data_IF_497319552979
#
_entry.id   IF_497319552979
#
_cell.length_a   1.000
_cell.length_b   1.000
_cell.length_c   1.000
_cell.angle_alpha   90.00
_cell.angle_beta   90.00
_cell.angle_gamma   90.00
#
_symmetry.space_group_name_H-M   'P 1'
#
loop_
_entity.id
_entity.type
_entity.pdbx_description
1 polymer ?
#
# COMPACT_ATOMS: atom_id res chain seq x y z
N UNK A 1 10.65 -17.04 -6.45
CA UNK A 1 9.84 -16.78 -6.37
C UNK A 1 9.69 -15.49 -7.30
N UNK A 2 8.92 -15.28 -8.40
CA UNK A 2 8.47 -14.10 -9.20
C UNK A 2 6.95 -13.41 -8.74
N UNK A 3 6.64 -12.24 -8.10
CA UNK A 3 5.47 -11.93 -8.04
C UNK A 3 5.03 -11.67 -9.82
N UNK A 4 3.29 -11.82 -9.53
CA UNK A 4 2.60 -11.48 -10.71
C UNK A 4 2.15 -10.20 -10.99
N UNK A 5 3.14 -9.04 -10.45
CA UNK A 5 2.86 -7.92 -10.81
C UNK A 5 3.83 -6.64 -11.73
N UNK A 6 3.32 -5.89 -11.69
CA UNK A 6 3.61 -4.90 -13.10
C UNK A 6 3.21 -3.13 -12.59
N UNK A 7 4.67 -2.90 -12.73
CA UNK A 7 4.29 -1.43 -11.99
C UNK A 7 4.51 -0.69 -13.58
N UNK A 8 3.47 -0.41 -14.49
CA UNK A 8 3.24 0.42 -15.14
C UNK A 8 4.19 1.96 -15.21
N UNK A 9 4.56 2.68 -16.04
CA UNK A 9 5.41 3.92 -16.21
C UNK A 9 4.08 4.32 -17.44
N UNK A 10 3.88 6.14 -16.75
CA UNK A 10 2.52 6.65 -17.68
C UNK A 10 3.33 6.73 -19.09
N UNK A 11 4.30 6.91 -19.54
CA UNK A 11 4.93 6.89 -20.88
C UNK A 11 4.64 5.45 -21.59
N UNK A 12 4.72 3.94 -21.01
CA UNK A 12 4.65 2.69 -21.62
C UNK A 12 2.84 2.74 -21.59
N UNK A 13 1.99 3.34 -20.77
CA UNK A 13 0.88 3.27 -20.76
C UNK A 13 0.27 3.88 -21.95
N UNK A 14 0.86 4.89 -22.01
CA UNK A 14 0.53 5.93 -23.45
C UNK A 14 0.93 5.41 -24.71
N UNK A 15 2.54 4.69 -24.66
CA UNK A 15 2.40 3.84 -25.54
C UNK A 15 1.85 3.19 -26.11
N UNK A 16 1.20 2.15 -25.18
CA UNK A 16 0.90 0.52 -25.31
C UNK A 16 -0.95 0.59 -25.89
N UNK A 17 -1.44 1.78 -25.20
CA UNK A 17 -2.92 2.21 -25.65
C UNK A 17 -2.71 2.89 -27.19
N UNK A 18 -1.94 3.94 -27.35
CA UNK A 18 -1.64 4.49 -28.85
C UNK A 18 -1.04 3.03 -29.73
N UNK A 19 -0.65 2.34 -29.52
CA UNK A 19 -0.06 1.51 -30.13
C UNK A 19 -1.57 0.12 -30.74
N UNK A 20 -2.74 0.19 -29.91
CA UNK A 20 -3.46 -0.91 -30.19
C UNK A 20 -4.67 -0.04 -30.54
N UNK A 21 -4.53 1.10 -30.28
CA UNK A 21 -5.70 1.99 -31.61
C UNK A 21 -6.87 1.81 -31.17
N UNK A 22 -7.47 0.88 -30.04
CA UNK A 22 -8.93 1.06 -30.06
C UNK A 22 -9.71 2.42 -29.44
N UNK A 23 -8.71 2.70 -28.98
CA UNK A 23 -9.14 4.38 -27.59
C UNK A 23 -7.77 5.25 -27.77
N UNK A 24 -8.86 6.29 -27.91
CA UNK A 24 -8.35 7.90 -28.03
C UNK A 24 -7.82 8.41 -26.86
N UNK A 25 -6.49 8.44 -26.25
CA UNK A 25 -5.98 8.94 -25.04
C UNK A 25 -5.94 10.96 -24.96
N UNK A 26 -6.75 11.11 -24.16
CA UNK A 26 -7.04 12.22 -23.85
C UNK A 26 -6.41 12.76 -22.32
N UNK A 27 -6.20 12.23 -21.66
CA UNK A 27 -5.16 12.70 -20.40
C UNK A 27 -4.32 11.29 -19.85
N UNK A 28 -3.07 11.54 -19.07
CA UNK A 28 -2.57 10.50 -18.33
C UNK A 28 -2.39 11.39 -17.33
N UNK A 29 -2.62 10.98 -15.56
CA UNK A 29 -2.58 11.40 -14.72
C UNK A 29 -1.65 10.99 -13.71
N UNK A 30 -0.57 10.87 -12.95
CA UNK A 30 0.26 10.55 -11.61
C UNK A 30 0.00 10.96 -10.30
N UNK A 31 -1.08 10.61 -9.74
CA UNK A 31 -0.83 10.98 -8.48
C UNK A 31 -0.30 10.24 -7.21
N UNK A 32 0.37 10.98 -6.37
CA UNK A 32 1.05 10.37 -5.29
C UNK A 32 0.15 10.14 -3.96
N UNK A 33 0.06 8.71 -3.55
CA UNK A 33 -1.46 8.14 -2.27
C UNK A 33 -0.31 7.89 -0.98
N UNK A 34 -0.33 8.78 -0.07
CA UNK A 34 0.00 8.95 1.34
C UNK A 34 -0.59 7.13 1.76
N UNK A 35 0.04 6.62 2.56
CA UNK A 35 0.29 5.43 2.86
C UNK A 35 -0.15 5.95 4.46
N UNK A 36 0.14 7.03 4.76
CA UNK A 36 -0.65 7.40 6.20
C UNK A 36 -1.68 7.30 6.99
N UNK A 37 -2.74 6.50 7.56
CA UNK A 37 -3.60 6.29 8.09
C UNK A 37 -3.57 7.96 8.39
N UNK A 38 -5.17 8.48 8.18
CA UNK A 38 -5.29 9.64 8.66
C UNK A 38 -5.02 11.13 7.66
N UNK A 39 -4.56 10.81 6.77
CA UNK A 39 -3.72 12.02 6.03
C UNK A 39 -5.35 12.11 4.74
N UNK A 40 -6.23 11.67 5.00
CA UNK A 40 -6.95 12.05 3.33
C UNK A 40 -8.33 12.18 4.17
N UNK A 41 -8.62 12.00 5.91
CA UNK A 41 -9.04 12.76 5.99
C UNK A 41 -8.91 14.39 6.24
N UNK A 42 -9.59 14.76 5.61
CA UNK A 42 -9.86 16.42 5.81
C UNK A 42 -10.99 16.48 6.74
N UNK A 43 -10.48 16.50 8.72
CA UNK A 43 -11.48 16.82 9.58
C UNK A 43 -11.65 17.92 9.06
N UNK A 44 -12.88 18.38 8.38
CA UNK A 44 -13.09 19.45 8.27
C UNK A 44 -14.27 19.89 9.75
N UNK A 45 -13.54 20.03 10.67
CA UNK A 45 -13.94 20.78 12.31
C UNK A 45 -15.14 19.94 12.37
N UNK A 46 -15.13 19.79 13.58
CA UNK A 46 -16.11 19.30 14.93
C UNK A 46 -16.31 18.08 15.49
N UNK A 47 -15.67 17.63 16.07
CA UNK A 47 -16.30 17.02 17.47
C UNK A 47 -15.00 17.37 18.81
N UNK A 48 -15.10 18.27 19.52
CA UNK A 48 -14.78 18.08 20.51
C UNK A 48 -15.01 17.71 21.39
N UNK A 49 -15.23 16.36 22.07
CA UNK A 49 -15.52 15.07 22.78
C UNK A 49 -15.37 14.06 22.42
N UNK A 50 -14.46 13.11 23.29
CA UNK A 50 -13.86 12.08 22.92
C UNK A 50 -13.17 11.82 21.61
N UNK A 51 -11.73 12.19 23.05
CA UNK A 51 -10.52 11.85 22.68
C UNK A 51 -10.57 10.01 22.23
N UNK A 52 -10.03 9.50 21.10
CA UNK A 52 -10.71 8.36 21.15
C UNK A 52 -9.18 7.14 21.66
N UNK A 53 -9.36 6.52 21.90
CA UNK A 53 -8.58 5.50 22.91
C UNK A 53 -7.01 4.73 22.06
N UNK A 54 -6.77 5.51 20.80
CA UNK A 54 -5.20 5.37 20.44
C UNK A 54 -4.55 6.83 20.44
N UNK A 55 -4.72 8.06 20.82
CA UNK A 55 -4.28 9.01 21.02
C UNK A 55 -2.29 8.72 21.56
N UNK A 56 -2.38 7.30 22.02
CA UNK A 56 -0.74 6.95 23.10
C UNK A 56 -0.14 6.52 22.26
N UNK A 57 -0.42 6.11 20.83
CA UNK A 57 0.95 5.76 20.21
C UNK A 57 0.98 6.00 18.64
N UNK A 58 0.87 6.93 18.24
CA UNK A 58 0.23 7.23 17.06
C UNK A 58 1.88 6.96 16.13
N UNK A 59 2.49 6.62 16.65
CA UNK A 59 4.14 6.92 15.77
C UNK A 59 3.75 5.50 15.24
N UNK A 60 3.47 4.10 15.90
CA UNK A 60 3.52 2.79 15.87
C UNK A 60 2.55 2.02 15.41
N UNK A 61 1.05 2.83 14.64
CA UNK A 61 0.29 2.20 14.48
C UNK A 61 0.17 2.25 12.27
N UNK A 62 1.42 3.29 12.25
CA UNK A 62 0.88 3.54 10.99
C UNK A 62 1.77 2.45 9.52
N UNK A 63 2.78 1.99 9.93
CA UNK A 63 4.00 0.96 9.25
C UNK A 63 2.80 -0.53 9.32
N UNK A 64 2.68 -0.74 10.58
CA UNK A 64 1.60 -2.19 10.97
C UNK A 64 0.18 -1.83 9.81
N UNK A 65 -0.60 -0.97 9.52
CA UNK A 65 -1.62 -0.90 8.89
C UNK A 65 -1.20 -1.10 7.39
N UNK A 66 0.14 -0.95 6.86
CA UNK A 66 0.60 -1.01 5.34
C UNK A 66 1.02 -2.49 5.04
N UNK A 67 2.03 -2.80 6.78
CA UNK A 67 2.06 -4.54 6.59
C UNK A 67 0.77 -5.03 6.07
N UNK A 68 -0.23 -5.04 6.96
CA UNK A 68 -1.50 -5.86 6.83
C UNK A 68 -1.87 -5.39 5.24
N UNK A 69 -2.07 -4.38 4.81
CA UNK A 69 -2.42 -4.52 3.51
C UNK A 69 -1.80 -5.35 2.55
N UNK A 70 -0.25 -4.98 2.61
CA UNK A 70 0.54 -5.77 1.55
C UNK A 70 0.52 -7.47 2.00
N UNK A 71 0.22 -7.93 3.19
CA UNK A 71 0.06 -8.79 3.37
C UNK A 71 -1.40 -9.78 3.48
N UNK A 72 -2.28 -9.41 3.31
CA UNK A 72 -3.68 -9.19 2.53
C UNK A 72 -3.37 -9.71 1.05
N UNK A 73 -2.80 -8.84 0.15
CA UNK A 73 -2.44 -9.35 -1.03
C UNK A 73 -1.48 -10.37 -1.15
N UNK A 74 -0.49 -10.19 -0.84
CA UNK A 74 0.57 -11.07 -1.14
C UNK A 74 0.90 -13.11 -0.39
N UNK A 75 -0.33 -12.51 0.74
CA UNK A 75 0.04 -14.00 1.68
C UNK A 75 -0.07 -15.46 0.93
N UNK A 76 -1.58 -15.55 0.25
CA UNK A 76 -1.52 -16.59 -0.47
C UNK A 76 -0.57 -16.96 -1.70
N UNK A 77 0.01 -15.95 -2.45
CA UNK A 77 0.91 -16.51 -3.17
C UNK A 77 1.92 -17.12 -2.61
N UNK A 78 2.84 -16.23 -1.57
CA UNK A 78 3.62 -16.52 -0.70
C UNK A 78 3.52 -18.14 -0.19
N UNK A 79 2.33 -18.12 0.50
CA UNK A 79 1.74 -19.43 1.14
C UNK A 79 1.57 -20.50 0.03
N UNK A 80 1.15 -20.84 -1.05
CA UNK A 80 1.04 -21.67 -2.03
C UNK A 80 2.31 -21.86 -2.78
N UNK A 81 3.46 -20.75 -3.02
CA UNK A 81 4.81 -20.89 -2.97
C UNK A 81 5.62 -21.50 -1.76
N UNK A 82 5.88 -21.29 -0.99
CA UNK A 82 6.79 -21.72 -0.12
C UNK A 82 6.47 -22.51 1.01
N UNK A 83 4.87 -22.58 1.66
CA UNK A 83 4.16 -23.36 2.54
C UNK A 83 3.84 -22.21 3.55
N UNK A 84 3.19 -22.71 4.31
CA UNK A 84 2.71 -21.65 6.04
C UNK A 84 3.67 -21.17 7.12
N UNK A 85 4.58 -22.67 6.62
CA UNK A 85 5.82 -22.48 8.11
C UNK A 85 6.82 -21.11 8.10
N UNK A 86 6.73 -20.64 6.77
CA UNK A 86 7.72 -19.58 7.05
C UNK A 86 7.10 -18.13 7.00
N UNK A 87 5.72 -17.90 6.90
CA UNK A 87 4.32 -16.80 6.56
C UNK A 87 4.66 -15.73 7.77
N UNK A 88 4.92 -16.38 9.04
CA UNK A 88 4.73 -15.16 10.12
C UNK A 88 6.30 -14.68 10.07
N UNK A 89 7.48 -15.38 10.00
CA UNK A 89 8.68 -15.28 9.96
C UNK A 89 9.14 -13.84 9.11
N UNK A 90 8.05 -13.86 7.78
CA UNK A 90 8.72 -13.09 7.00
C UNK A 90 7.99 -11.91 6.62
N UNK A 91 6.34 -12.20 7.11
CA UNK A 91 5.95 -10.86 8.01
C UNK A 91 6.45 -10.24 9.34
N UNK A 92 7.25 -10.91 9.70
CA UNK A 92 8.07 -10.08 11.18
C UNK A 92 9.17 -9.09 10.62
N UNK A 93 9.98 -9.91 9.54
CA UNK A 93 11.14 -8.63 8.68
C UNK A 93 10.44 -7.97 7.93
N UNK A 94 9.36 -7.95 7.50
CA UNK A 94 8.81 -7.05 6.63
C UNK A 94 8.24 -6.08 7.40
N UNK A 95 8.38 -6.44 8.54
CA UNK A 95 7.11 -5.35 9.73
C UNK A 95 8.75 -4.40 9.95
N UNK A 96 9.67 -5.09 10.59
CA UNK A 96 10.94 -3.80 10.66
C UNK A 96 11.30 -3.06 9.54
N UNK A 97 11.22 -3.54 7.86
CA UNK A 97 11.64 -3.06 7.23
C UNK A 97 10.97 -1.72 6.89
N UNK A 98 9.70 -2.11 6.58
CA UNK A 98 8.49 -1.06 6.97
C UNK A 98 9.08 0.02 7.94
N UNK A 99 8.76 -0.55 8.71
CA UNK A 99 8.99 0.47 9.99
C UNK A 99 10.13 1.43 9.73
N UNK A 100 11.43 1.37 9.80
CA UNK A 100 12.56 1.96 9.44
C UNK A 100 11.83 2.56 8.65
N UNK A 101 11.74 2.63 7.26
CA UNK A 101 11.26 3.09 5.93
C UNK A 101 10.64 4.15 6.04
N UNK A 102 9.71 4.10 6.57
CA UNK A 102 8.45 5.02 7.22
C UNK A 102 8.78 6.25 8.18
N UNK A 103 9.92 6.13 8.61
CA UNK A 103 10.78 7.12 9.44
C UNK A 103 11.44 8.20 8.99
#
# INVERSE_FOLDING_TARGET
FNLPFYAPSPIELGFLIENEGSFSLDQIHVSEVSWQPGSNYNTSNNSKNGAPYWEENMDNVQWYDFVKCMRSVSEALLTSHFGEGIIEEVYQRYSQVVRVSML
#
